data_IF_031019265950
#
_entry.id   IF_031019265950
#
_cell.length_a   1.000
_cell.length_b   1.000
_cell.length_c   1.000
_cell.angle_alpha   90.00
_cell.angle_beta   90.00
_cell.angle_gamma   90.00
#
_symmetry.space_group_name_H-M   'P 1'
#
loop_
_entity.id
_entity.type
_entity.pdbx_description
1 polymer ?
#
# COMPACT_ATOMS: atom_id res chain seq x y z
N UNK A 1 -3.88 5.19 27.98
CA UNK A 1 -3.26 4.91 29.26
C UNK A 1 -4.42 4.49 30.38
N UNK A 2 -5.42 4.07 30.32
CA UNK A 2 -6.24 4.00 31.63
C UNK A 2 -6.37 1.89 31.65
N UNK A 3 -5.61 1.66 31.40
CA UNK A 3 -5.20 -0.35 31.63
C UNK A 3 -4.98 -0.07 32.48
N UNK A 4 -3.41 0.34 32.45
CA UNK A 4 -2.21 0.65 33.66
C UNK A 4 -2.53 0.80 35.07
N UNK A 5 -3.39 1.93 34.73
CA UNK A 5 -4.14 3.00 36.50
C UNK A 5 -4.59 2.01 37.13
N UNK A 6 -5.90 1.27 36.13
CA UNK A 6 -7.33 0.22 36.55
C UNK A 6 -6.83 -0.88 37.20
N UNK A 7 -5.52 -2.20 36.63
CA UNK A 7 -4.16 -2.77 36.98
C UNK A 7 -3.93 -2.05 37.99
N UNK A 8 -3.25 -1.37 38.67
CA UNK A 8 -2.46 -0.73 39.75
C UNK A 8 -3.78 -0.19 40.64
N UNK A 9 -5.07 -0.75 40.60
CA UNK A 9 -5.83 0.16 41.90
C UNK A 9 -6.94 -1.19 41.88
N UNK A 10 -6.66 -2.73 41.86
CA UNK A 10 -6.81 -3.83 41.53
C UNK A 10 -8.09 -4.36 41.46
N UNK A 11 -8.84 -3.00 40.47
CA UNK A 11 -10.00 -2.88 39.45
C UNK A 11 -10.31 -4.05 38.33
N UNK A 12 -10.90 -4.66 38.70
CA UNK A 12 -11.06 -5.65 37.60
C UNK A 12 -11.43 -5.86 36.38
N UNK A 13 -10.58 -5.93 35.07
CA UNK A 13 -11.02 -5.52 33.97
C UNK A 13 -12.77 -5.57 33.41
N UNK A 14 -12.99 -6.60 34.03
CA UNK A 14 -15.02 -6.63 33.86
C UNK A 14 -15.46 -5.34 34.67
N UNK A 15 -15.17 -5.18 35.48
CA UNK A 15 -15.77 -3.77 35.78
C UNK A 15 -15.24 -2.36 35.54
N UNK A 16 -13.84 -2.48 34.61
CA UNK A 16 -13.70 -1.00 33.52
C UNK A 16 -14.58 -1.40 32.68
N UNK A 17 -15.10 -2.31 31.91
CA UNK A 17 -15.26 -2.32 30.48
C UNK A 17 -16.73 -2.91 30.69
N UNK A 18 -17.48 -2.90 31.85
CA UNK A 18 -18.72 -3.60 32.40
C UNK A 18 -18.66 -5.06 31.45
N UNK A 19 -19.61 -5.77 32.12
CA UNK A 19 -19.60 -6.68 31.57
C UNK A 19 -19.65 -7.34 30.07
N UNK A 20 -19.61 -6.65 29.12
CA UNK A 20 -19.49 -6.89 27.98
C UNK A 20 -18.88 -5.62 27.37
N UNK A 21 -17.22 -6.34 26.79
CA UNK A 21 -16.01 -5.86 25.95
C UNK A 21 -17.02 -5.63 24.50
N UNK A 22 -17.39 -6.05 24.20
CA UNK A 22 -18.37 -5.58 23.12
C UNK A 22 -19.11 -4.43 22.63
N UNK A 23 -19.71 -4.04 23.82
CA UNK A 23 -20.32 -2.98 23.76
C UNK A 23 -19.64 -1.69 23.81
N UNK A 24 -18.52 -2.08 24.75
CA UNK A 24 -17.36 -0.97 25.31
C UNK A 24 -16.61 -0.52 23.95
N UNK A 25 -16.15 -1.40 22.81
CA UNK A 25 -15.83 -1.69 22.18
C UNK A 25 -16.75 -0.92 21.04
N UNK A 26 -17.95 -0.75 20.86
CA UNK A 26 -18.59 -0.58 20.09
C UNK A 26 -19.07 0.88 20.21
N UNK A 27 -18.80 1.43 21.87
CA UNK A 27 -19.38 2.85 22.21
C UNK A 27 -17.57 3.46 21.95
N UNK A 28 -16.43 2.79 22.27
CA UNK A 28 -15.07 3.44 21.52
C UNK A 28 -15.31 3.85 20.12
N UNK A 29 -15.87 2.41 19.11
CA UNK A 29 -15.89 2.83 17.53
C UNK A 29 -16.59 4.38 17.40
N UNK A 30 -17.99 4.08 17.89
CA UNK A 30 -18.79 5.04 17.60
C UNK A 30 -18.26 6.82 17.81
N UNK A 31 -16.80 6.75 19.02
CA UNK A 31 -16.54 7.99 19.03
C UNK A 31 -15.25 8.15 18.50
N UNK A 32 -14.65 7.61 17.86
CA UNK A 32 -13.56 7.35 16.77
C UNK A 32 -13.59 8.51 15.93
N UNK A 33 -12.98 9.77 15.33
CA UNK A 33 -13.55 10.32 14.18
C UNK A 33 -13.45 9.36 13.41
N UNK A 34 -14.35 9.50 12.00
CA UNK A 34 -14.69 8.39 10.97
C UNK A 34 -13.28 8.76 10.23
N UNK A 35 -12.55 7.62 10.00
CA UNK A 35 -11.32 7.79 9.28
C UNK A 35 -11.76 8.47 7.79
N UNK A 36 -11.51 9.62 7.21
CA UNK A 36 -11.56 10.59 5.84
C UNK A 36 -11.52 9.68 5.02
N UNK A 37 -12.61 9.25 4.21
CA UNK A 37 -13.19 8.09 2.56
C UNK A 37 -12.70 9.28 1.71
N UNK A 38 -11.35 9.01 1.21
CA UNK A 38 -10.62 9.19 -0.16
C UNK A 38 -12.07 8.80 -0.89
N UNK A 39 -12.93 9.79 -1.14
CA UNK A 39 -14.09 9.28 -1.92
C UNK A 39 -13.52 9.55 -3.58
N UNK A 40 -13.70 8.66 -4.83
CA UNK A 40 -13.79 9.04 -6.54
C UNK A 40 -12.34 8.65 -6.70
N UNK A 41 -12.90 9.70 -7.40
CA UNK A 41 -11.19 9.70 -8.22
C UNK A 41 -10.02 9.73 -7.81
N UNK A 42 -10.32 11.00 -6.81
CA UNK A 42 -8.96 11.20 -5.22
C UNK A 42 -8.25 9.59 -4.92
N UNK A 43 -9.32 8.61 -4.41
CA UNK A 43 -8.85 7.78 -4.18
C UNK A 43 -7.48 6.51 -5.01
N UNK A 44 -8.31 6.61 -6.28
CA UNK A 44 -7.49 6.06 -7.45
C UNK A 44 -6.19 6.86 -7.94
N UNK A 45 -6.58 8.26 -7.58
CA UNK A 45 -5.29 8.84 -7.93
C UNK A 45 -4.36 8.91 -7.07
N UNK A 46 -4.49 8.67 -5.54
CA UNK A 46 -3.61 8.57 -4.90
C UNK A 46 -2.93 7.05 -4.87
N UNK A 47 -3.45 6.15 -4.89
CA UNK A 47 -2.87 5.12 -5.12
C UNK A 47 -1.65 5.00 -6.59
N UNK A 48 -2.34 5.32 -7.36
CA UNK A 48 -1.33 5.56 -8.69
C UNK A 48 0.03 5.93 -8.11
N UNK A 49 -0.71 7.21 -7.90
CA UNK A 49 0.69 8.33 -7.34
C UNK A 49 1.62 7.69 -6.63
N UNK A 50 0.91 6.92 -5.48
CA UNK A 50 2.27 6.25 -4.30
C UNK A 50 3.17 5.23 -4.95
N UNK A 51 2.28 4.30 -6.02
CA UNK A 51 2.93 3.20 -6.56
C UNK A 51 3.76 3.62 -7.71
N UNK A 52 4.01 4.71 -8.31
CA UNK A 52 4.70 5.34 -9.00
C UNK A 52 6.02 5.76 -7.73
N UNK A 53 6.13 6.82 -7.42
CA UNK A 53 6.62 7.43 -5.84
C UNK A 53 7.58 6.09 -5.70
N UNK A 54 6.84 4.64 -6.10
CA UNK A 54 7.33 3.90 -4.71
C UNK A 54 8.45 3.30 -5.98
N UNK A 55 7.76 3.16 -7.43
CA UNK A 55 8.70 2.72 -8.63
C UNK A 55 10.04 3.40 -8.59
N UNK A 56 9.65 4.73 -8.79
CA UNK A 56 10.81 5.67 -8.97
C UNK A 56 11.79 5.72 -7.62
N UNK A 57 11.22 5.37 -6.36
CA UNK A 57 12.63 5.13 -5.01
C UNK A 57 13.42 3.63 -5.48
N UNK A 58 12.57 2.81 -5.98
CA UNK A 58 13.36 1.19 -6.29
C UNK A 58 14.43 1.66 -7.28
N UNK A 59 14.03 2.22 -8.19
CA UNK A 59 14.80 2.63 -9.48
C UNK A 59 16.04 3.29 -9.28
N UNK A 60 15.87 4.01 -8.48
CA UNK A 60 16.86 5.39 -7.53
C UNK A 60 17.68 4.07 -6.88
N UNK A 61 17.15 3.31 -6.06
CA UNK A 61 17.65 2.52 -4.98
C UNK A 61 18.43 1.57 -5.93
N UNK A 62 18.54 0.73 -6.84
CA UNK A 62 19.22 -0.13 -7.82
C UNK A 62 19.95 0.62 -8.62
N UNK A 63 19.44 1.63 -9.34
CA UNK A 63 20.80 2.45 -9.99
C UNK A 63 22.10 2.67 -9.07
N UNK A 64 21.73 3.60 -8.02
CA UNK A 64 22.50 3.87 -7.14
C UNK A 64 23.37 2.05 -6.29
N UNK A 65 22.64 1.55 -6.10
CA UNK A 65 23.34 0.36 -5.85
C UNK A 65 24.42 -0.23 -7.15
N UNK A 66 24.01 -0.56 -8.19
CA UNK A 66 24.95 -0.69 -9.77
C UNK A 66 25.76 -0.19 -9.62
N UNK A 67 25.64 1.48 -9.77
CA UNK A 67 26.73 2.67 -9.79
C UNK A 67 27.97 1.82 -8.56
N UNK A 68 27.57 1.63 -7.53
CA UNK A 68 28.08 1.41 -6.16
C UNK A 68 29.26 -0.34 -6.13
N UNK A 69 28.60 -1.01 -6.98
CA UNK A 69 28.88 -2.06 -7.15
C UNK A 69 29.84 -1.95 -9.31
N UNK A 70 29.92 -0.52 -9.14
CA UNK A 70 30.99 -1.03 -10.18
C UNK A 70 30.37 -1.17 -12.02
N UNK A 71 29.54 -1.66 -12.21
CA UNK A 71 28.32 -1.66 -13.28
C UNK A 71 27.93 -0.68 -13.79
N UNK A 72 28.26 0.01 -15.55
CA UNK A 72 27.76 1.03 -15.63
C UNK A 72 26.30 0.65 -15.95
N UNK A 73 25.40 1.64 -15.01
CA UNK A 73 24.20 1.46 -15.13
C UNK A 73 23.14 1.89 -16.06
N UNK A 74 23.93 1.84 -17.38
CA UNK A 74 22.77 1.96 -18.29
C UNK A 74 21.74 0.79 -19.21
N UNK A 75 22.26 -0.12 -18.53
CA UNK A 75 21.16 -1.90 -19.17
C UNK A 75 20.41 -1.86 -17.82
N UNK A 76 20.72 -1.31 -16.65
CA UNK A 76 19.51 -1.43 -15.71
C UNK A 76 18.47 -0.55 -15.48
N UNK A 77 19.32 0.75 -15.87
CA UNK A 77 17.80 2.26 -15.99
C UNK A 77 17.17 2.41 -17.12
N UNK A 78 16.82 1.28 -17.19
CA UNK A 78 15.60 1.10 -18.39
C UNK A 78 14.15 1.08 -18.19
N UNK A 79 13.47 1.99 -17.91
CA UNK A 79 12.18 2.06 -17.70
C UNK A 79 11.36 1.88 -18.70
N UNK A 80 10.54 1.23 -19.37
CA UNK A 80 9.21 0.99 -20.65
C UNK A 80 7.98 2.44 -19.97
N UNK A 81 7.54 2.64 -20.79
CA UNK A 81 6.38 3.65 -20.31
C UNK A 81 5.26 2.67 -20.04
N UNK A 82 5.27 1.28 -21.43
CA UNK A 82 4.57 0.79 -20.08
C UNK A 82 4.51 0.20 -18.68
N UNK A 83 5.58 -0.08 -18.59
CA UNK A 83 6.43 -0.61 -16.50
C UNK A 83 5.75 0.33 -15.71
N UNK A 84 5.55 1.81 -16.28
CA UNK A 84 5.00 2.67 -15.59
C UNK A 84 3.18 2.78 -15.63
N UNK A 85 2.65 2.32 -16.57
CA UNK A 85 0.85 2.63 -16.71
C UNK A 85 0.70 1.13 -16.12
N UNK A 86 1.42 -0.08 -16.17
CA UNK A 86 0.93 -1.42 -15.58
C UNK A 86 1.09 -1.33 -13.85
N UNK A 87 2.72 -0.96 -13.63
CA UNK A 87 2.12 -0.09 -11.95
C UNK A 87 0.82 0.38 -11.82
N UNK A 88 1.08 1.54 -12.36
CA UNK A 88 -0.19 2.06 -11.85
C UNK A 88 -1.41 1.59 -11.71
N UNK A 89 -1.82 1.01 -12.74
CA UNK A 89 -2.90 0.56 -12.83
C UNK A 89 -3.24 -0.96 -12.44
N UNK A 90 -1.55 -1.51 -12.14
CA UNK A 90 -1.72 -2.60 -11.47
C UNK A 90 -1.96 -2.88 -9.77
N UNK A 91 -1.98 -1.37 -9.27
CA UNK A 91 -1.76 -1.23 -8.00
C UNK A 91 -2.74 -0.77 -7.55
N UNK A 92 -3.54 -0.21 -8.60
CA UNK A 92 -5.27 0.31 -8.15
C UNK A 92 -6.00 -1.42 -8.23
N UNK A 93 -5.59 -1.82 -9.22
CA UNK A 93 -6.05 -3.48 -9.07
C UNK A 93 -5.91 -4.33 -7.77
N UNK A 94 -5.00 -4.17 -7.55
CA UNK A 94 -4.39 -5.14 -6.24
C UNK A 94 -4.87 -4.40 -4.93
N UNK A 95 -5.04 -3.26 -4.98
CA UNK A 95 -5.74 -2.38 -3.68
C UNK A 95 -7.05 -2.43 -3.81
N UNK A 96 -7.94 -2.41 -4.63
CA UNK A 96 -9.09 -3.26 -4.70
C UNK A 96 -9.26 -4.70 -4.26
N UNK A 97 -8.78 -5.16 -4.71
CA UNK A 97 -8.76 -6.95 -4.71
C UNK A 97 -8.34 -7.05 -2.96
N UNK A 98 -7.31 -6.31 -2.64
CA UNK A 98 -7.18 -6.53 -0.90
C UNK A 98 -8.39 -5.77 0.19
N UNK A 99 -9.06 -4.49 -0.42
CA UNK A 99 -9.45 -3.88 0.17
C UNK A 99 -11.24 -4.82 -0.10
N UNK A 100 -11.58 -5.00 -0.99
CA UNK A 100 -12.29 -6.11 -1.05
C UNK A 100 -12.26 -7.70 -0.17
N UNK A 101 -11.16 -8.16 -0.33
CA UNK A 101 -10.70 -9.09 0.74
C UNK A 101 -11.06 -8.92 1.91
N UNK A 102 -10.27 -7.95 2.79
CA UNK A 102 -10.76 -7.10 4.13
C UNK A 102 -12.30 -6.74 4.26
N UNK A 103 -12.93 -6.22 3.67
CA UNK A 103 -14.41 -5.71 3.42
C UNK A 103 -15.09 -7.22 3.80
N UNK A 104 -14.59 -8.44 3.01
CA UNK A 104 -15.17 -9.74 3.36
C UNK A 104 -15.03 -10.18 4.89
N UNK A 105 -13.80 -9.83 5.36
CA UNK A 105 -13.22 -10.45 7.03
C UNK A 105 -14.48 -9.50 7.74
N UNK A 106 -15.00 -8.40 7.47
CA UNK A 106 -15.15 -7.26 8.26
C UNK A 106 -16.90 -7.94 8.45
N UNK A 107 -17.52 -8.23 7.80
CA UNK A 107 -19.25 -9.10 7.52
C UNK A 107 -19.05 -10.00 8.19
N UNK A 108 -18.11 -10.93 7.85
CA UNK A 108 -18.28 -12.30 8.31
C UNK A 108 -18.49 -12.05 10.28
N UNK A 109 -19.21 -12.16 11.15
CA UNK A 109 -19.24 -12.37 12.20
C UNK A 109 -18.19 -13.20 12.85
N UNK A 110 -17.91 -13.41 14.33
CA UNK A 110 -16.59 -13.94 14.92
C UNK A 110 -16.19 -15.50 14.23
N UNK A 111 -15.69 -15.77 13.00
CA UNK A 111 -14.99 -16.74 12.66
C UNK A 111 -13.77 -16.67 12.32
N UNK A 112 -13.13 -17.88 13.19
CA UNK A 112 -11.22 -18.07 13.44
C UNK A 112 -10.52 -17.73 12.23
N UNK A 113 -9.72 -17.31 12.27
CA UNK A 113 -8.40 -16.38 11.63
C UNK A 113 -7.86 -18.01 10.46
N UNK A 114 -8.70 -18.64 9.50
CA UNK A 114 -8.45 -19.20 8.66
C UNK A 114 -7.51 -19.16 7.78
N UNK A 115 -6.36 -18.75 7.75
CA UNK A 115 -5.99 -18.80 6.75
C UNK A 115 -6.61 -19.20 5.26
N UNK A 116 -7.19 -18.17 4.99
CA UNK A 116 -7.61 -18.43 3.52
C UNK A 116 -6.24 -18.83 1.87
N UNK A 117 -6.12 -19.90 1.99
CA UNK A 117 -5.46 -20.51 0.93
C UNK A 117 -5.80 -20.43 -0.07
N UNK A 118 -6.96 -20.30 -0.26
CA UNK A 118 -7.67 -19.74 -1.60
C UNK A 118 -7.14 -18.42 -2.02
N UNK A 119 -7.45 -17.14 -1.30
CA UNK A 119 -6.68 -15.37 -1.45
C UNK A 119 -5.50 -15.55 -1.48
N UNK A 120 -4.57 -16.49 -0.58
CA UNK A 120 -3.16 -16.56 -1.02
C UNK A 120 -2.90 -17.12 -2.58
N UNK A 121 -3.41 -18.06 -3.51
CA UNK A 121 -3.64 -18.51 -4.71
C UNK A 121 -4.24 -17.87 -5.37
N UNK A 122 -4.98 -16.82 -4.94
CA UNK A 122 -5.41 -15.88 -6.15
C UNK A 122 -4.64 -14.55 -6.17
N UNK A 123 -3.53 -14.63 -5.26
CA UNK A 123 -2.69 -13.70 -4.98
C UNK A 123 -1.46 -13.72 -5.53
N UNK A 124 -1.21 -14.68 -5.38
CA UNK A 124 0.13 -15.34 -6.28
C UNK A 124 0.00 -15.74 -8.06
N UNK A 125 -1.52 -15.56 -8.15
CA UNK A 125 -1.52 -15.99 -9.32
C UNK A 125 -1.44 -14.56 -10.14
N UNK A 126 -2.19 -13.38 -9.77
CA UNK A 126 -2.11 -12.26 -9.55
C UNK A 126 -0.69 -11.49 -10.18
N UNK A 127 0.30 -11.78 -8.81
CA UNK A 127 1.65 -11.34 -9.02
C UNK A 127 1.94 -12.13 -10.00
N UNK A 128 2.11 -13.30 -10.35
CA UNK A 128 2.20 -14.36 -11.73
C UNK A 128 1.89 -13.71 -12.89
N UNK A 129 0.95 -13.30 -13.29
CA UNK A 129 0.47 -12.74 -14.26
C UNK A 129 0.77 -11.27 -14.40
N UNK A 130 0.92 -10.30 -13.75
CA UNK A 130 1.46 -9.01 -13.51
C UNK A 130 3.09 -8.92 -13.71
N UNK A 131 3.98 -9.85 -13.31
CA UNK A 131 5.01 -10.48 -13.95
C UNK A 131 5.48 -10.86 -15.00
N UNK A 132 4.73 -11.55 -15.94
CA UNK A 132 4.19 -11.99 -17.50
C UNK A 132 3.72 -10.79 -18.32
N UNK A 133 3.10 -10.53 -17.30
CA UNK A 133 3.12 -9.02 -18.73
C UNK A 133 4.15 -7.69 -18.33
N UNK A 134 4.76 -7.79 -17.26
CA UNK A 134 5.60 -6.67 -17.36
C UNK A 134 6.71 -6.89 -18.34
N UNK A 135 6.94 -8.68 -18.38
CA UNK A 135 8.03 -9.23 -19.45
C UNK A 135 8.38 -9.23 -20.28
N UNK A 136 6.52 -9.35 -20.48
CA UNK A 136 6.46 -9.46 -22.22
C UNK A 136 6.07 -8.62 -23.02
N UNK A 137 5.85 -7.77 -22.28
CA UNK A 137 5.49 -6.09 -22.96
C UNK A 137 6.63 -5.08 -22.41
N UNK A 138 7.54 -5.73 -22.05
CA UNK A 138 9.23 -5.05 -21.95
C UNK A 138 9.96 -4.57 -23.75
N UNK A 139 9.34 -5.13 -24.34
CA UNK A 139 9.83 -5.39 -26.22
C UNK A 139 8.85 -4.61 -26.93
N UNK A 140 7.60 -3.62 -26.91
CA UNK A 140 6.82 -3.55 -27.86
C UNK A 140 6.44 -2.03 -27.26
N UNK A 141 7.11 -1.35 -26.31
CA UNK A 141 6.72 -0.06 -26.33
C UNK A 141 7.95 0.86 -26.10
N UNK A 142 8.35 1.96 -26.28
CA UNK A 142 9.67 3.09 -26.24
C UNK A 142 10.19 2.76 -24.67
N UNK A 143 11.39 2.44 -24.71
CA UNK A 143 12.07 2.23 -23.24
C UNK A 143 13.16 3.38 -23.17
N UNK A 144 12.61 4.51 -22.12
CA UNK A 144 13.91 5.46 -21.79
C UNK A 144 14.96 5.26 -20.57
N UNK A 145 15.57 5.74 -20.89
CA UNK A 145 17.15 5.28 -20.32
C UNK A 145 16.86 6.45 -19.08
N UNK A 146 16.77 6.33 -17.67
CA UNK A 146 16.32 7.25 -16.62
C UNK A 146 17.56 7.34 -15.72
N UNK A 147 18.51 8.68 -15.84
CA UNK A 147 19.37 8.44 -14.90
C UNK A 147 19.30 8.48 -13.49
N UNK A 148 19.91 7.52 -12.90
CA UNK A 148 19.27 7.17 -11.51
C UNK A 148 19.05 8.63 -10.43
N UNK A 149 19.78 9.64 -10.82
CA UNK A 149 19.56 11.03 -10.14
C UNK A 149 17.95 11.53 -10.18
N UNK A 150 17.58 11.13 -11.86
CA UNK A 150 16.28 11.89 -12.10
C UNK A 150 15.07 10.75 -11.58
N UNK A 151 15.35 9.50 -11.36
CA UNK A 151 14.46 8.80 -10.57
C UNK A 151 14.17 9.01 -9.05
N UNK A 152 15.40 9.91 -8.49
CA UNK A 152 15.33 10.27 -7.19
C UNK A 152 14.36 11.23 -7.21
N UNK A 153 14.87 12.47 -7.88
CA UNK A 153 14.04 13.88 -8.26
C UNK A 153 12.58 13.60 -8.57
N UNK A 154 12.12 12.46 -8.88
CA UNK A 154 10.68 11.77 -9.23
C UNK A 154 10.46 11.18 -7.82
N UNK A 155 11.30 10.76 -7.38
CA UNK A 155 10.64 10.58 -6.24
C UNK A 155 10.73 11.57 -4.67
N UNK A 156 11.08 12.46 -4.77
CA UNK A 156 11.26 13.47 -3.95
C UNK A 156 10.10 14.57 -4.32
N UNK A 157 9.89 14.44 -5.23
CA UNK A 157 9.06 15.21 -6.13
C UNK A 157 7.45 13.99 -5.81
N UNK A 158 7.11 12.56 -6.42
CA UNK A 158 5.93 12.04 -5.35
C UNK A 158 5.83 12.15 -3.94
N UNK A 159 7.10 11.80 -3.33
CA UNK A 159 6.87 12.37 -1.87
C UNK A 159 6.09 13.27 -1.43
N UNK A 160 6.39 14.74 -2.23
CA UNK A 160 5.93 15.64 -1.61
C UNK A 160 4.44 16.16 -1.77
N UNK A 161 4.31 15.33 -3.27
CA UNK A 161 2.90 15.40 -3.94
C UNK A 161 1.87 14.50 -2.74
N UNK A 162 2.48 13.37 -2.23
CA UNK A 162 1.43 12.79 -1.70
C UNK A 162 1.04 13.29 -0.19
N UNK A 163 2.57 14.24 0.66
CA UNK A 163 2.36 14.81 1.61
C UNK A 163 1.72 16.07 1.96
N UNK A 164 1.59 16.77 0.31
CA UNK A 164 0.73 18.14 0.69
C UNK A 164 -0.31 17.97 -0.38
N UNK A 165 -0.61 16.61 -0.54
CA UNK A 165 -2.65 16.76 -1.55
C UNK A 165 -3.09 15.61 -0.77
N UNK A 166 -2.52 14.99 -0.42
CA UNK A 166 -3.22 13.75 0.33
C UNK A 166 -2.95 13.75 1.69
N UNK A 167 -2.22 14.24 2.09
CA UNK A 167 -1.65 14.09 3.64
C UNK A 167 -2.17 15.61 4.45
N UNK A 168 -2.42 16.52 3.90
CA UNK A 168 -2.72 17.83 4.58
C UNK A 168 -4.16 17.91 5.20
N UNK A 169 -4.40 17.95 6.40
CA UNK A 169 -5.22 17.82 7.25
C UNK A 169 -5.83 19.35 6.80
N UNK A 170 -7.19 19.45 6.12
CA UNK A 170 -8.39 20.34 6.36
C UNK A 170 -9.34 20.02 7.37
#
# INVERSE_FOLDING_TARGET
MRLLEAQQKGISASELFGGDAEAFAQSVVETLPTARKLEGAAYYIMIAWTALTILFLAEAVIGFGAQFAGYDGESLNRISVLAIILVAAGAIVLTEIFMKSLGKTADAGPQKPGINLKAIGVYLVIMVVVMVAGFSLRGMLPVFTVPPWVSLVLCIIGFLGLRFIFLRKR
#
